data_IF_570281326055
#
_entry.id   IF_570281326055
#
_cell.length_a   1.000
_cell.length_b   1.000
_cell.length_c   1.000
_cell.angle_alpha   90.00
_cell.angle_beta   90.00
_cell.angle_gamma   90.00
#
_symmetry.space_group_name_H-M   'P 1'
#
loop_
_entity.id
_entity.type
_entity.pdbx_description
1 polymer ?
#
# COMPACT_ATOMS: atom_id res chain seq x y z
N UNK A 1 -25.60 25.16 -17.79
CA UNK A 1 -24.56 24.48 -16.62
C UNK A 1 -24.23 26.26 -16.50
N UNK A 2 -23.79 26.91 -17.45
CA UNK A 2 -22.72 28.41 -17.29
C UNK A 2 -23.93 29.53 -16.78
N UNK A 3 -24.96 29.31 -17.99
CA UNK A 3 -26.07 30.76 -17.30
C UNK A 3 -26.92 30.47 -16.27
N UNK A 4 -27.18 28.75 -15.66
CA UNK A 4 -27.39 28.73 -14.29
C UNK A 4 -26.68 29.23 -13.23
N UNK A 5 -25.04 29.30 -13.92
CA UNK A 5 -23.92 29.75 -12.49
C UNK A 5 -23.94 30.95 -13.13
N UNK A 6 -24.88 31.95 -13.27
CA UNK A 6 -24.75 33.77 -13.71
C UNK A 6 -23.71 33.92 -14.61
N UNK A 7 -22.97 32.59 -15.33
CA UNK A 7 -21.45 33.61 -15.91
C UNK A 7 -22.17 33.80 -17.79
N UNK A 8 -22.27 34.91 -18.43
CA UNK A 8 -22.30 35.01 -19.61
C UNK A 8 -21.51 34.59 -20.36
N UNK A 9 -21.70 33.06 -20.70
CA UNK A 9 -21.07 32.60 -22.21
C UNK A 9 -20.30 33.44 -23.42
N UNK A 10 -21.79 34.17 -23.54
CA UNK A 10 -22.22 34.83 -24.78
C UNK A 10 -20.70 35.63 -24.83
N UNK A 11 -20.02 36.17 -23.72
CA UNK A 11 -19.08 37.70 -23.76
C UNK A 11 -17.50 36.29 -24.18
N UNK A 12 -17.75 35.62 -23.65
CA UNK A 12 -16.06 34.58 -23.33
C UNK A 12 -15.94 33.50 -25.00
N UNK A 13 -16.88 33.00 -25.47
CA UNK A 13 -16.92 32.03 -26.94
C UNK A 13 -16.99 32.82 -28.14
N UNK A 14 -15.94 32.95 -28.99
CA UNK A 14 -15.98 33.41 -29.79
C UNK A 14 -16.45 32.11 -31.43
N UNK A 15 -17.37 32.62 -32.48
CA UNK A 15 -18.22 31.73 -32.95
C UNK A 15 -17.43 31.38 -34.46
N UNK A 16 -16.42 30.31 -35.08
CA UNK A 16 -15.85 30.12 -35.69
C UNK A 16 -15.37 29.91 -37.20
N UNK A 17 -16.75 28.97 -37.10
CA UNK A 17 -17.39 28.51 -38.64
C UNK A 17 -18.79 27.66 -38.58
N UNK A 18 -19.32 27.43 -39.58
CA UNK A 18 -20.84 27.50 -39.85
C UNK A 18 -20.14 25.43 -40.10
N UNK A 19 -21.24 24.85 -39.40
CA UNK A 19 -21.48 23.17 -39.19
C UNK A 19 -21.38 22.16 -40.50
N UNK A 20 -21.07 22.76 -41.76
CA UNK A 20 -21.31 22.22 -42.69
C UNK A 20 -19.98 21.34 -43.78
N UNK A 21 -18.84 21.73 -43.07
CA UNK A 21 -17.59 21.57 -43.77
C UNK A 21 -16.93 20.24 -43.20
N UNK A 22 -17.14 20.24 -42.31
CA UNK A 22 -16.60 18.44 -41.45
C UNK A 22 -17.83 17.65 -41.34
N UNK A 23 -17.51 16.22 -41.81
CA UNK A 23 -18.41 15.06 -41.28
C UNK A 23 -17.72 14.50 -39.88
N UNK A 24 -18.43 14.87 -38.58
CA UNK A 24 -18.05 14.60 -37.36
C UNK A 24 -18.81 12.77 -37.19
N UNK A 25 -18.17 12.06 -36.35
CA UNK A 25 -18.83 10.40 -36.44
C UNK A 25 -19.00 10.41 -34.57
N UNK A 26 -20.37 9.83 -34.11
CA UNK A 26 -20.28 9.67 -33.11
C UNK A 26 -19.71 8.53 -32.42
N UNK A 27 -19.51 7.86 -31.09
CA UNK A 27 -19.28 7.06 -30.75
C UNK A 27 -19.45 5.36 -31.15
N UNK A 28 -20.47 5.56 -31.98
CA UNK A 28 -21.48 4.07 -32.18
C UNK A 28 -21.20 4.28 -33.99
N UNK A 29 -20.35 5.50 -34.26
CA UNK A 29 -20.35 5.01 -36.27
C UNK A 29 -21.15 6.03 -36.81
N UNK A 30 -21.88 6.46 -36.34
CA UNK A 30 -22.79 7.16 -37.12
C UNK A 30 -22.78 8.67 -37.43
N UNK A 31 -22.84 9.53 -38.87
CA UNK A 31 -22.49 10.90 -38.63
C UNK A 31 -23.19 11.79 -38.00
N UNK A 32 -22.29 12.87 -37.54
CA UNK A 32 -23.31 13.52 -37.14
C UNK A 32 -23.56 14.93 -37.93
N UNK A 33 -24.44 15.64 -37.69
CA UNK A 33 -24.32 17.20 -38.60
C UNK A 33 -24.70 18.29 -37.68
N UNK A 34 -23.72 19.12 -38.08
CA UNK A 34 -24.00 20.42 -36.81
C UNK A 34 -24.42 21.68 -37.54
N UNK A 35 -24.97 22.90 -36.62
CA UNK A 35 -25.28 23.80 -37.43
C UNK A 35 -24.05 25.17 -37.14
N UNK A 36 -23.23 25.23 -36.15
CA UNK A 36 -22.08 25.85 -35.51
C UNK A 36 -21.51 25.50 -35.07
N UNK A 37 -19.48 25.59 -35.27
CA UNK A 37 -18.41 25.61 -34.51
C UNK A 37 -17.97 26.89 -33.24
N UNK A 38 -18.02 26.80 -32.19
CA UNK A 38 -17.43 28.28 -31.60
C UNK A 38 -16.18 27.70 -30.38
N UNK A 39 -15.37 28.32 -30.68
CA UNK A 39 -14.14 27.98 -29.71
C UNK A 39 -14.06 29.06 -27.84
N UNK A 40 -14.10 28.42 -27.37
CA UNK A 40 -13.44 29.04 -26.38
C UNK A 40 -12.18 28.35 -25.04
N UNK A 41 -11.42 29.51 -24.33
CA UNK A 41 -10.52 29.26 -23.82
C UNK A 41 -10.65 28.80 -22.15
N UNK A 42 -9.76 28.02 -22.58
CA UNK A 42 -10.46 27.23 -20.73
C UNK A 42 -9.09 26.80 -20.23
N UNK A 43 -8.84 27.07 -18.73
CA UNK A 43 -7.75 27.47 -17.89
C UNK A 43 -7.57 25.69 -17.02
N UNK A 44 -6.47 25.11 -17.31
CA UNK A 44 -6.15 23.45 -16.86
C UNK A 44 -5.16 23.66 -16.08
N UNK A 45 -5.81 23.30 -14.60
CA UNK A 45 -4.71 23.33 -13.46
C UNK A 45 -3.79 22.44 -13.77
N UNK A 46 -2.40 22.99 -13.34
CA UNK A 46 -1.33 22.72 -13.37
C UNK A 46 -0.80 22.90 -15.09
N UNK A 47 -1.27 23.40 -16.00
CA UNK A 47 -1.22 23.32 -17.40
C UNK A 47 -1.37 24.50 -18.06
N UNK A 48 -1.75 25.85 -17.94
CA UNK A 48 -2.24 27.06 -18.14
C UNK A 48 -3.49 27.02 -19.01
N UNK A 49 -3.48 28.31 -19.94
CA UNK A 49 -4.65 28.49 -20.72
C UNK A 49 -4.67 27.58 -22.17
N UNK A 50 -6.00 26.88 -22.58
CA UNK A 50 -5.77 26.02 -23.81
C UNK A 50 -7.09 26.38 -24.34
N UNK A 51 -7.35 26.26 -25.72
CA UNK A 51 -8.26 26.78 -26.08
C UNK A 51 -9.24 25.21 -26.49
N UNK A 52 -10.66 25.48 -26.26
CA UNK A 52 -11.44 24.32 -26.42
C UNK A 52 -12.64 24.32 -27.52
N UNK A 53 -12.63 23.21 -28.60
CA UNK A 53 -13.79 23.55 -29.63
C UNK A 53 -14.98 22.97 -29.10
N UNK A 54 -15.98 23.88 -29.51
CA UNK A 54 -17.71 22.78 -29.44
C UNK A 54 -18.40 23.30 -30.27
N UNK A 55 -18.94 22.21 -30.69
CA UNK A 55 -20.46 21.92 -31.47
C UNK A 55 -21.47 22.23 -31.30
N UNK A 56 -22.37 23.14 -32.09
CA UNK A 56 -23.81 23.47 -32.13
C UNK A 56 -24.56 22.41 -32.70
N UNK A 57 -25.55 21.84 -32.21
CA UNK A 57 -26.63 20.92 -32.82
C UNK A 57 -27.97 21.27 -32.20
N UNK A 58 -28.72 21.26 -33.12
CA UNK A 58 -30.36 21.41 -33.18
C UNK A 58 -30.88 20.13 -32.73
N UNK A 59 -31.53 20.08 -31.53
CA UNK A 59 -32.43 18.79 -31.85
C UNK A 59 -34.29 19.23 -31.38
N UNK A 60 -35.16 18.52 -31.18
CA UNK A 60 -36.54 18.98 -31.73
C UNK A 60 -36.96 19.88 -31.09
N UNK A 61 -36.59 19.88 -29.62
CA UNK A 61 -36.91 20.92 -28.51
C UNK A 61 -36.23 21.82 -28.39
N UNK A 62 -35.13 21.51 -28.31
CA UNK A 62 -33.39 22.76 -27.61
C UNK A 62 -32.37 22.89 -28.82
N UNK A 63 -31.79 23.84 -28.25
CA UNK A 63 -30.41 23.54 -29.26
C UNK A 63 -29.41 23.51 -28.34
N UNK A 64 -28.84 21.98 -28.33
CA UNK A 64 -27.89 21.58 -27.74
C UNK A 64 -26.33 21.95 -28.09
N UNK A 65 -25.48 22.58 -27.19
CA UNK A 65 -23.89 22.64 -27.31
C UNK A 65 -23.48 21.67 -26.86
N UNK A 66 -22.58 20.47 -28.03
CA UNK A 66 -22.62 19.85 -27.72
C UNK A 66 -20.76 19.72 -27.91
N UNK A 67 -20.16 19.83 -26.50
CA UNK A 67 -18.36 19.59 -27.11
C UNK A 67 -18.59 19.17 -25.37
N UNK A 68 -17.62 17.99 -25.55
CA UNK A 68 -17.09 17.51 -24.17
C UNK A 68 -17.90 17.43 -22.51
N UNK A 69 -18.74 16.31 -23.24
CA UNK A 69 -19.23 15.09 -22.05
C UNK A 69 -18.23 14.32 -21.38
N UNK A 70 -16.52 14.62 -22.01
CA UNK A 70 -15.87 13.37 -21.41
C UNK A 70 -14.51 14.07 -20.86
N UNK A 71 -15.11 15.48 -20.50
CA UNK A 71 -13.89 16.02 -19.43
C UNK A 71 -13.82 16.13 -18.16
N UNK A 72 -15.35 15.66 -17.51
CA UNK A 72 -15.39 15.09 -15.95
C UNK A 72 -14.61 13.65 -16.24
N UNK A 73 -14.90 12.80 -16.94
CA UNK A 73 -14.74 11.32 -16.76
C UNK A 73 -12.85 11.73 -17.17
N UNK A 74 -12.25 12.33 -18.02
CA UNK A 74 -11.10 12.87 -18.01
C UNK A 74 -10.53 13.26 -16.36
N UNK A 75 -11.31 13.71 -15.78
CA UNK A 75 -10.73 14.46 -14.20
C UNK A 75 -10.94 15.88 -15.01
N UNK A 76 -10.80 16.29 -16.04
CA UNK A 76 -10.85 17.83 -16.14
C UNK A 76 -12.31 18.96 -15.83
N UNK A 77 -11.97 19.41 -14.73
CA UNK A 77 -13.01 20.36 -14.09
C UNK A 77 -13.26 21.87 -14.57
N UNK A 78 -14.29 22.27 -15.44
CA UNK A 78 -14.05 23.65 -15.95
C UNK A 78 -14.46 24.61 -14.75
N UNK A 79 -13.70 25.36 -14.04
CA UNK A 79 -14.12 26.48 -13.40
C UNK A 79 -14.84 28.00 -13.66
N UNK A 80 -15.46 28.80 -13.83
CA UNK A 80 -15.42 29.80 -14.65
C UNK A 80 -15.38 30.72 -13.33
N UNK A 81 -14.46 31.84 -13.55
CA UNK A 81 -13.94 32.70 -12.65
C UNK A 81 -15.28 33.89 -13.39
N UNK A 82 -15.76 34.10 -11.77
CA UNK A 82 -16.65 35.63 -11.77
C UNK A 82 -15.92 36.47 -11.20
N UNK A 83 -15.48 37.74 -12.22
CA UNK A 83 -13.92 38.53 -12.12
C UNK A 83 -15.43 39.90 -10.61
N UNK A 84 -14.23 40.15 -9.88
CA UNK A 84 -13.51 41.05 -9.68
C UNK A 84 -12.86 41.57 -8.18
N UNK A 85 -11.79 41.76 -7.98
CA UNK A 85 -10.76 42.33 -7.72
C UNK A 85 -9.53 41.91 -7.61
N UNK A 86 -9.05 41.85 -8.39
CA UNK A 86 -7.06 42.42 -7.68
C UNK A 86 -7.11 43.37 -7.70
N UNK A 87 -6.15 43.73 -6.06
CA UNK A 87 -5.09 44.92 -6.30
C UNK A 87 -3.88 44.38 -5.36
N UNK A 88 -2.90 44.67 -5.87
CA UNK A 88 -1.25 43.86 -5.39
C UNK A 88 -0.90 44.73 -4.23
N UNK A 89 -0.55 43.83 -3.96
CA UNK A 89 0.34 44.99 -2.41
C UNK A 89 1.08 43.83 -1.68
N UNK A 90 2.43 43.86 -1.77
CA UNK A 90 3.40 43.19 -1.01
C UNK A 90 3.24 43.02 0.67
N UNK A 91 3.07 41.74 0.88
CA UNK A 91 3.42 40.54 2.32
C UNK A 91 2.51 39.98 2.63
N UNK A 92 2.89 38.74 3.42
CA UNK A 92 2.43 38.14 3.92
C UNK A 92 1.97 37.03 3.52
N UNK A 93 2.27 35.66 3.79
CA UNK A 93 1.69 34.11 3.31
C UNK A 93 0.02 34.20 3.86
N UNK A 94 -1.02 33.22 3.30
CA UNK A 94 -2.12 32.98 3.52
C UNK A 94 -1.73 31.99 4.57
N UNK A 95 -1.90 32.06 6.15
CA UNK A 95 -2.10 31.31 6.87
C UNK A 95 -3.46 30.51 6.80
N UNK A 96 -3.60 29.34 6.35
CA UNK A 96 -5.09 29.17 6.20
C UNK A 96 -5.39 28.07 7.40
N UNK A 97 -6.63 28.46 8.03
CA UNK A 97 -7.38 27.85 9.29
C UNK A 97 -7.17 26.47 8.64
N UNK A 98 -7.04 25.43 9.18
CA UNK A 98 -6.65 24.01 9.36
C UNK A 98 -7.19 23.55 11.19
N UNK A 99 -7.68 24.61 11.77
CA UNK A 99 -8.18 24.16 12.78
C UNK A 99 -9.70 23.34 13.17
N UNK A 100 -8.95 22.17 14.13
CA UNK A 100 -9.96 21.15 14.36
C UNK A 100 -10.94 21.94 15.41
N UNK A 101 -12.31 21.73 15.73
CA UNK A 101 -12.87 21.82 16.97
C UNK A 101 -13.41 20.80 17.48
N UNK A 102 -13.93 20.75 19.08
CA UNK A 102 -14.96 19.53 19.18
C UNK A 102 -16.08 19.73 18.71
N UNK A 103 -16.63 19.02 18.20
CA UNK A 103 -18.00 19.15 17.83
C UNK A 103 -19.02 18.59 18.82
N UNK A 104 -18.38 18.39 20.04
CA UNK A 104 -19.53 18.02 21.17
C UNK A 104 -18.14 18.27 22.32
N UNK A 105 -19.07 18.52 23.52
CA UNK A 105 -18.88 18.83 24.65
C UNK A 105 -18.28 17.11 25.62
N UNK A 106 -17.65 17.57 26.06
CA UNK A 106 -17.24 15.83 26.81
C UNK A 106 -16.35 16.19 28.46
N UNK A 107 -16.74 15.18 29.32
CA UNK A 107 -16.59 15.19 30.58
C UNK A 107 -15.39 13.92 30.60
N UNK A 108 -14.40 13.68 30.42
CA UNK A 108 -13.35 13.12 30.81
C UNK A 108 -12.66 12.84 31.91
N UNK A 109 -13.16 11.87 32.59
CA UNK A 109 -12.73 11.65 34.42
C UNK A 109 -11.33 11.46 34.17
N UNK A 110 -10.56 11.55 35.49
CA UNK A 110 -9.06 11.31 35.37
C UNK A 110 -9.07 10.01 35.14
N UNK A 111 -7.34 9.44 34.63
CA UNK A 111 -7.02 8.15 34.27
C UNK A 111 -8.15 7.74 33.40
N UNK A 112 -9.08 8.17 32.53
CA UNK A 112 -10.22 7.46 31.57
C UNK A 112 -9.97 7.94 29.57
N UNK A 113 -9.92 7.25 29.12
CA UNK A 113 -10.10 7.41 27.66
C UNK A 113 -11.26 7.48 27.27
N UNK A 114 -11.14 8.19 26.35
CA UNK A 114 -12.59 9.21 25.63
C UNK A 114 -12.63 9.52 24.32
N UNK A 115 -13.81 9.07 23.49
CA UNK A 115 -13.39 9.25 21.93
C UNK A 115 -14.39 10.80 22.06
N UNK A 116 -13.63 11.80 21.74
CA UNK A 116 -14.19 13.11 21.20
C UNK A 116 -14.29 13.39 19.24
N UNK A 117 -15.85 13.13 19.20
CA UNK A 117 -15.85 14.00 18.14
C UNK A 117 -15.58 15.49 17.58
N UNK A 118 -15.05 15.31 16.57
CA UNK A 118 -14.43 17.02 16.14
C UNK A 118 -14.70 17.09 14.87
N UNK A 119 -15.03 18.35 14.84
CA UNK A 119 -15.35 18.90 13.23
C UNK A 119 -14.05 20.11 12.79
N UNK A 120 -13.88 19.61 11.34
CA UNK A 120 -12.83 20.73 10.74
C UNK A 120 -12.56 20.29 9.19
N UNK A 121 -11.90 21.31 8.69
CA UNK A 121 -11.64 21.14 6.85
C UNK A 121 -10.70 20.08 6.44
N UNK A 122 -11.21 18.69 6.85
CA UNK A 122 -10.47 17.71 5.88
C UNK A 122 -11.43 16.31 5.31
N UNK A 123 -10.93 15.67 4.70
CA UNK A 123 -11.38 14.82 4.12
C UNK A 123 -10.66 13.47 3.78
N UNK A 124 -11.07 12.76 3.98
CA UNK A 124 -10.37 10.96 3.71
C UNK A 124 -9.31 10.89 5.06
N UNK A 125 -7.78 10.15 4.96
CA UNK A 125 -7.26 9.94 6.10
C UNK A 125 -6.38 11.67 6.22
N UNK A 126 -6.83 12.03 7.32
CA UNK A 126 -6.06 13.18 7.43
C UNK A 126 -5.17 12.68 8.59
N UNK A 127 -4.37 13.44 9.31
CA UNK A 127 -2.94 13.51 10.28
C UNK A 127 -3.47 14.67 10.95
N UNK A 128 -4.20 14.50 12.15
CA UNK A 128 -4.33 15.17 13.39
C UNK A 128 -3.16 15.60 14.14
N UNK A 129 -2.52 16.75 14.28
CA UNK A 129 -2.02 17.69 15.09
C UNK A 129 -2.40 17.97 16.18
N UNK A 130 -2.22 17.26 17.39
CA UNK A 130 -2.99 17.81 18.71
C UNK A 130 -1.87 18.86 19.05
N UNK A 131 -1.91 20.08 19.82
CA UNK A 131 -1.93 21.24 20.47
C UNK A 131 -1.63 21.40 21.66
N UNK A 132 -1.95 19.86 22.21
CA UNK A 132 -2.17 19.71 23.94
C UNK A 132 -1.60 18.74 23.95
N UNK A 133 -0.47 18.65 24.77
CA UNK A 133 -0.06 17.10 25.39
C UNK A 133 -0.70 15.65 26.21
N UNK A 134 -2.12 16.18 26.18
CA UNK A 134 -3.47 15.15 26.89
C UNK A 134 -4.16 14.43 25.41
N UNK A 135 -3.33 14.69 24.25
CA UNK A 135 -4.33 14.23 22.86
C UNK A 135 -3.14 13.81 22.08
N UNK A 136 -2.88 12.21 21.90
CA UNK A 136 -1.70 12.04 21.09
C UNK A 136 -2.18 12.24 19.26
N UNK A 137 -1.46 12.68 19.08
CA UNK A 137 -1.08 13.33 17.26
C UNK A 137 -1.10 11.81 16.42
N UNK A 138 -2.39 11.67 15.38
CA UNK A 138 -2.55 10.49 14.99
C UNK A 138 -3.49 10.10 13.71
N UNK A 139 -3.27 9.49 13.08
CA UNK A 139 -3.96 9.44 11.14
C UNK A 139 -5.63 9.25 11.52
N UNK A 140 -6.63 10.16 11.07
CA UNK A 140 -8.08 9.92 11.38
C UNK A 140 -8.82 9.64 9.95
N UNK A 141 -9.49 8.86 10.07
CA UNK A 141 -11.00 9.02 8.91
C UNK A 141 -11.63 10.08 8.96
N UNK A 142 -11.28 10.83 8.38
CA UNK A 142 -12.41 12.45 8.09
C UNK A 142 -13.34 11.63 7.78
N UNK A 143 -14.96 11.99 7.93
CA UNK A 143 -15.69 11.24 7.22
C UNK A 143 -17.03 12.51 7.39
N UNK A 144 -17.39 13.55 6.02
CA UNK A 144 -18.27 14.23 6.53
C UNK A 144 -17.77 15.62 7.22
N UNK A 145 -16.47 15.65 7.05
CA UNK A 145 -15.64 16.42 7.99
C UNK A 145 -15.77 16.39 9.45
N UNK A 146 -15.91 15.13 9.60
CA UNK A 146 -16.07 15.15 11.31
C UNK A 146 -14.99 13.30 11.42
N UNK A 147 -14.18 13.58 12.58
CA UNK A 147 -13.86 12.48 13.28
C UNK A 147 -14.00 11.89 14.64
N UNK A 148 -13.47 10.97 14.77
CA UNK A 148 -13.30 10.30 16.24
C UNK A 148 -12.08 10.47 16.93
N UNK A 149 -11.71 11.09 17.31
CA UNK A 149 -10.44 10.84 17.93
C UNK A 149 -10.11 10.96 19.67
N UNK A 150 -9.42 9.76 19.89
CA UNK A 150 -9.24 9.18 21.43
C UNK A 150 -8.44 10.17 21.93
N UNK A 151 -9.05 10.00 22.73
CA UNK A 151 -8.07 11.56 24.65
C UNK A 151 -8.12 10.44 25.57
N UNK A 152 -7.17 11.30 26.42
CA UNK A 152 -6.30 10.38 27.49
C UNK A 152 -6.50 11.30 28.41
N UNK A 153 -7.13 11.35 29.67
CA UNK A 153 -7.11 12.45 30.85
C UNK A 153 -6.27 11.27 31.49
N UNK A 154 -4.78 11.91 31.50
CA UNK A 154 -3.79 12.06 32.32
C UNK A 154 -3.57 12.64 33.54
N UNK A 155 -4.61 13.63 33.78
CA UNK A 155 -4.33 14.44 34.93
C UNK A 155 -5.02 14.09 36.54
N UNK A 156 -4.96 14.55 37.74
CA UNK A 156 -5.82 14.42 38.78
C UNK A 156 -7.50 14.89 38.84
N UNK A 157 -7.53 15.44 37.69
CA UNK A 157 -8.89 16.09 37.79
C UNK A 157 -9.38 16.27 36.47
N UNK A 158 -11.09 16.28 36.57
CA UNK A 158 -12.57 15.91 35.41
C UNK A 158 -11.90 16.73 34.15
N UNK A 159 -11.08 16.13 33.11
CA UNK A 159 -11.19 17.04 31.85
C UNK A 159 -12.35 17.64 31.24
N UNK A 160 -12.85 18.93 31.24
CA UNK A 160 -13.72 19.44 30.12
C UNK A 160 -13.73 19.77 29.55
N UNK A 161 -14.48 19.41 27.98
CA UNK A 161 -13.99 19.77 26.66
C UNK A 161 -15.25 20.68 26.54
N UNK A 162 -14.85 21.77 25.96
CA UNK A 162 -16.38 22.18 25.22
C UNK A 162 -16.61 21.86 24.15
N UNK A 163 -18.08 22.08 23.62
CA UNK A 163 -18.35 22.09 22.02
C UNK A 163 -17.72 23.59 21.60
N UNK A 164 -17.07 23.20 20.65
CA UNK A 164 -16.19 24.48 19.40
C UNK A 164 -15.01 24.98 20.37
N UNK A 165 -14.59 23.95 20.97
CA UNK A 165 -12.75 24.25 21.94
C UNK A 165 -11.56 23.80 20.46
N UNK A 166 -10.85 24.35 20.31
CA UNK A 166 -9.62 24.16 19.32
C UNK A 166 -8.76 22.74 19.92
N UNK A 167 -8.55 21.97 19.43
CA UNK A 167 -8.29 20.30 19.98
C UNK A 167 -6.62 20.35 19.33
N UNK A 168 -6.70 21.00 18.04
CA UNK A 168 -5.46 20.56 17.04
C UNK A 168 -5.82 21.54 16.10
N UNK A 169 -5.23 20.87 15.19
CA UNK A 169 -4.92 21.01 13.59
C UNK A 169 -4.94 20.08 12.38
N UNK A 170 -5.72 20.09 11.58
CA UNK A 170 -5.23 18.63 10.24
C UNK A 170 -4.26 19.47 9.36
N UNK A 171 -3.21 18.09 9.89
CA UNK A 171 -1.81 18.64 8.74
C UNK A 171 -2.32 18.62 7.16
N UNK A 172 -1.66 19.86 6.76
CA UNK A 172 -1.72 19.99 5.13
C UNK A 172 -0.99 19.11 4.64
N UNK A 173 -0.27 17.92 5.27
CA UNK A 173 0.74 17.49 4.71
C UNK A 173 -0.31 16.05 4.14
N UNK A 174 -0.01 15.86 2.89
CA UNK A 174 -0.36 14.67 2.00
C UNK A 174 0.40 13.70 2.82
N UNK A 175 -0.89 12.22 3.56
CA UNK A 175 -0.45 11.14 3.89
C UNK A 175 -0.45 10.45 2.91
N UNK A 176 0.89 9.85 2.41
CA UNK A 176 0.32 9.10 1.15
C UNK A 176 0.59 7.93 1.40
N UNK A 177 -0.61 6.89 0.86
CA UNK A 177 -0.66 5.42 0.85
C UNK A 177 0.97 4.86 0.29
N UNK A 178 1.81 4.61 1.02
CA UNK A 178 2.54 4.02 -0.18
C UNK A 178 2.56 2.64 -0.78
N UNK A 179 1.51 2.82 -1.82
CA UNK A 179 1.84 1.60 -2.63
C UNK A 179 3.45 1.53 -3.22
N UNK A 180 3.76 0.61 -2.31
CA UNK A 180 5.07 -0.02 -2.50
C UNK A 180 4.77 -0.83 -4.09
N UNK A 181 5.44 -0.34 -4.91
CA UNK A 181 5.59 -0.98 -6.27
C UNK A 181 6.22 -1.99 -6.00
N UNK A 182 5.53 -3.64 -5.94
CA UNK A 182 6.08 -4.51 -5.85
C UNK A 182 7.20 -4.56 -6.89
N UNK A 183 8.27 -4.95 -6.53
CA UNK A 183 8.82 -5.74 -7.02
C UNK A 183 8.45 -6.22 -8.10
N UNK A 184 8.79 -6.25 -9.38
CA UNK A 184 8.53 -7.34 -10.18
C UNK A 184 9.45 -8.69 -10.03
N UNK A 185 9.25 -8.92 -9.02
CA UNK A 185 9.15 -10.62 -8.60
C UNK A 185 8.71 -10.58 -8.41
N UNK A 186 7.34 -11.26 -9.67
CA UNK A 186 6.80 -12.24 -9.85
C UNK A 186 7.10 -13.69 -9.17
N UNK A 187 6.62 -13.88 -8.39
CA UNK A 187 6.73 -15.21 -7.51
C UNK A 187 7.25 -16.73 -8.10
N UNK A 188 7.20 -16.54 -9.98
CA UNK A 188 7.97 -17.68 -10.71
C UNK A 188 8.52 -17.00 -11.91
N UNK A 189 9.13 -15.90 -11.69
CA UNK A 189 9.72 -15.31 -12.66
C UNK A 189 10.55 -15.98 -13.51
N UNK A 190 10.83 -16.34 -14.83
CA UNK A 190 11.67 -17.81 -15.18
C UNK A 190 12.82 -17.27 -15.34
N UNK A 191 13.54 -16.34 -15.87
CA UNK A 191 14.60 -15.62 -15.81
C UNK A 191 15.36 -14.57 -15.65
N UNK A 192 16.18 -14.25 -14.69
CA UNK A 192 17.10 -13.09 -14.44
C UNK A 192 18.18 -13.75 -14.23
N UNK A 193 19.42 -13.03 -15.31
CA UNK A 193 20.73 -13.15 -15.21
C UNK A 193 21.31 -12.82 -13.77
N UNK A 194 22.70 -13.23 -13.16
CA UNK A 194 23.01 -12.70 -12.18
C UNK A 194 23.49 -11.55 -12.32
N UNK A 195 23.75 -10.14 -12.02
CA UNK A 195 24.17 -9.15 -12.35
C UNK A 195 24.97 -8.72 -11.47
N UNK A 196 25.87 -8.68 -12.13
CA UNK A 196 27.41 -8.03 -11.63
C UNK A 196 27.20 -6.86 -10.35
N UNK A 197 28.03 -6.72 -9.46
CA UNK A 197 27.96 -6.10 -8.16
C UNK A 197 27.54 -4.72 -8.72
N UNK A 198 28.35 -3.95 -9.50
CA UNK A 198 27.86 -2.55 -9.77
C UNK A 198 26.89 -2.45 -10.27
N UNK A 199 26.43 -3.08 -11.56
CA UNK A 199 25.11 -2.67 -11.79
C UNK A 199 23.97 -2.80 -10.62
N UNK A 200 24.11 -4.03 -10.13
CA UNK A 200 23.40 -4.37 -9.11
C UNK A 200 23.47 -3.25 -7.79
N UNK A 201 23.99 -2.77 -7.46
CA UNK A 201 24.03 -1.20 -6.61
C UNK A 201 23.07 0.14 -7.32
N UNK A 202 23.44 0.05 -8.78
CA UNK A 202 22.92 0.81 -9.49
C UNK A 202 21.15 0.50 -9.60
N UNK A 203 20.71 -0.88 -9.78
CA UNK A 203 19.40 -1.40 -9.63
C UNK A 203 18.94 -1.37 -8.58
N UNK A 204 19.39 -1.86 -7.62
CA UNK A 204 19.08 -1.27 -5.86
C UNK A 204 18.66 0.41 -6.19
N UNK A 205 19.30 1.15 -6.11
CA UNK A 205 19.27 2.63 -5.55
C UNK A 205 18.06 3.04 -6.67
N UNK A 206 18.38 2.45 -8.04
CA UNK A 206 16.70 3.22 -8.99
C UNK A 206 15.78 2.37 -8.21
N UNK A 207 15.26 0.95 -8.00
CA UNK A 207 14.26 0.54 -7.44
C UNK A 207 13.95 1.40 -6.25
N UNK A 208 14.75 1.53 -5.29
CA UNK A 208 14.27 2.62 -4.20
C UNK A 208 13.92 3.79 -4.40
N UNK A 209 14.92 5.00 -5.22
CA UNK A 209 14.28 6.25 -5.52
C UNK A 209 13.02 6.12 -6.56
N UNK A 210 12.40 4.47 -6.74
CA UNK A 210 11.54 4.51 -7.69
C UNK A 210 10.15 4.31 -6.61
N UNK A 211 10.78 4.17 -5.54
CA UNK A 211 9.95 3.49 -4.32
C UNK A 211 9.87 4.85 -3.47
N UNK A 212 10.96 5.81 -3.36
CA UNK A 212 10.32 7.11 -2.68
C UNK A 212 9.59 8.14 -3.64
N UNK A 213 8.89 8.60 -2.82
CA UNK A 213 7.88 9.79 -3.34
C UNK A 213 8.06 11.00 -2.64
N UNK A 214 9.39 11.34 -2.15
CA UNK A 214 10.00 12.34 -1.38
C UNK A 214 11.43 12.86 -2.04
N UNK A 215 12.00 13.39 -2.65
CA UNK A 215 13.17 14.07 -2.20
C UNK A 215 14.27 12.87 -2.90
N UNK A 216 15.29 13.37 -3.60
CA UNK A 216 16.29 12.12 -3.71
C UNK A 216 16.64 11.59 -2.48
N UNK A 217 16.94 10.39 -2.41
CA UNK A 217 17.47 9.57 -1.26
C UNK A 217 18.73 10.23 -0.46
N UNK A 218 18.87 10.01 0.75
CA UNK A 218 20.28 10.65 1.43
C UNK A 218 20.87 10.04 1.10
N UNK A 219 22.84 10.57 0.20
CA UNK A 219 23.79 10.35 0.24
C UNK A 219 24.34 8.94 1.39
N UNK A 220 23.84 9.91 2.74
CA UNK A 220 24.58 8.56 3.67
C UNK A 220 23.85 7.44 3.67
N UNK A 221 22.56 7.31 3.34
CA UNK A 221 21.33 5.98 2.93
C UNK A 221 22.11 5.10 1.80
N UNK A 222 22.58 5.91 0.82
CA UNK A 222 22.96 5.22 -0.75
C UNK A 222 24.42 4.67 -0.06
N UNK A 223 25.38 5.00 0.73
CA UNK A 223 26.35 4.53 0.81
C UNK A 223 25.98 3.28 1.77
N UNK A 224 25.18 3.00 2.62
CA UNK A 224 24.42 2.07 3.75
C UNK A 224 23.95 1.23 2.68
N UNK A 225 23.19 1.50 1.61
CA UNK A 225 23.07 0.82 0.60
C UNK A 225 24.02 0.02 -0.36
N UNK A 226 25.05 0.45 -0.87
CA UNK A 226 26.31 0.33 -1.18
C UNK A 226 27.34 -0.72 -0.30
N UNK A 227 26.93 -0.35 0.74
CA UNK A 227 27.68 -1.32 1.92
C UNK A 227 27.42 -2.75 1.69
N UNK A 228 25.94 -2.85 1.92
CA UNK A 228 25.16 -4.03 2.29
C UNK A 228 24.20 -4.23 1.25
N UNK A 229 24.85 -4.25 -0.01
CA UNK A 229 23.84 -4.76 -1.16
C UNK A 229 23.82 -6.04 -1.45
N UNK A 230 24.80 -7.08 -0.69
CA UNK A 230 24.36 -8.57 -0.61
C UNK A 230 22.88 -8.74 0.38
N UNK A 231 22.99 -7.78 1.12
CA UNK A 231 21.52 -8.49 1.91
C UNK A 231 20.28 -8.15 1.72
N UNK A 232 20.20 -7.43 0.42
CA UNK A 232 18.95 -6.90 -0.20
C UNK A 232 18.87 -8.07 -1.43
N UNK A 233 17.67 -9.07 -1.82
CA UNK A 233 17.61 -9.47 -2.89
C UNK A 233 16.45 -8.35 -3.67
N UNK A 234 17.09 -8.88 -5.12
CA UNK A 234 16.52 -8.23 -6.43
C UNK A 234 15.77 -9.26 -7.02
N UNK A 235 16.27 -10.87 -7.10
CA UNK A 235 15.29 -11.70 -7.25
C UNK A 235 15.26 -12.66 -6.05
N UNK A 236 14.31 -13.06 -6.70
CA UNK A 236 13.87 -14.61 -5.46
C UNK A 236 14.33 -15.89 -5.84
N UNK A 237 15.58 -16.01 -6.96
CA UNK A 237 16.70 -16.46 -7.17
C UNK A 237 17.63 -16.61 -6.38
N UNK A 238 17.76 -15.27 -5.97
CA UNK A 238 19.04 -14.63 -4.89
C UNK A 238 18.52 -15.50 -3.59
N UNK A 239 17.59 -16.29 -2.91
CA UNK A 239 17.48 -16.39 -1.57
C UNK A 239 18.08 -17.39 -1.18
N UNK A 240 18.47 -17.44 -0.06
CA UNK A 240 19.11 -18.54 0.55
C UNK A 240 18.49 -18.81 1.51
N UNK A 241 18.99 -20.27 2.44
CA UNK A 241 18.51 -20.40 3.43
C UNK A 241 19.01 -20.63 4.47
N UNK A 242 18.23 -20.33 6.02
CA UNK A 242 18.90 -19.81 7.22
C UNK A 242 19.25 -21.33 7.51
N UNK A 243 20.66 -21.36 8.62
CA UNK A 243 20.76 -22.10 9.53
C UNK A 243 20.11 -21.98 10.59
N UNK A 244 19.84 -21.30 10.74
CA UNK A 244 19.13 -21.02 12.61
C UNK A 244 17.66 -21.77 13.86
N UNK A 245 17.06 -21.97 11.96
CA UNK A 245 16.43 -22.75 12.57
C UNK A 245 15.66 -23.91 11.75
N UNK A 246 15.15 -24.82 12.04
CA UNK A 246 14.13 -25.53 11.38
C UNK A 246 13.04 -25.37 11.58
N UNK A 247 11.82 -25.68 11.02
CA UNK A 247 10.50 -25.53 10.77
C UNK A 247 9.98 -26.91 10.94
N UNK A 248 9.14 -27.62 11.93
CA UNK A 248 8.75 -28.49 12.15
C UNK A 248 7.23 -28.16 12.45
N UNK A 249 6.49 -29.60 11.35
CA UNK A 249 4.87 -29.58 11.82
C UNK A 249 4.33 -30.62 13.15
N UNK A 250 4.27 -30.76 14.09
CA UNK A 250 3.76 -31.54 15.34
C UNK A 250 2.28 -31.85 14.90
N UNK A 251 1.88 -32.90 14.58
CA UNK A 251 0.37 -33.11 14.31
C UNK A 251 0.25 -34.42 15.62
N UNK A 252 1.29 -34.60 16.34
CA UNK A 252 0.78 -35.21 18.01
C UNK A 252 0.74 -36.68 17.33
N UNK A 253 1.30 -37.40 16.50
CA UNK A 253 0.91 -38.72 16.13
C UNK A 253 0.03 -38.78 15.45
N UNK A 254 -0.89 -37.91 14.87
CA UNK A 254 -2.12 -38.16 14.35
C UNK A 254 -1.74 -39.25 12.78
N UNK A 255 -2.35 -39.87 12.04
CA UNK A 255 -2.02 -41.05 10.98
C UNK A 255 -2.29 -39.84 9.66
N UNK A 256 -1.76 -39.63 8.77
CA UNK A 256 -2.01 -39.09 7.47
C UNK A 256 -3.00 -38.98 6.82
N UNK A 257 -3.33 -37.48 6.38
CA UNK A 257 -4.68 -37.34 5.75
C UNK A 257 -4.44 -37.37 4.79
N UNK A 258 -5.36 -37.45 3.70
CA UNK A 258 -5.62 -38.25 2.24
C UNK A 258 -6.27 -37.07 1.32
N UNK A 259 -6.29 -35.98 1.25
CA UNK A 259 -7.36 -35.26 0.36
C UNK A 259 -7.48 -35.41 -1.02
N UNK A 260 -8.66 -35.18 -1.68
CA UNK A 260 -8.75 -35.64 -2.82
C UNK A 260 -7.93 -34.54 -3.84
N UNK A 261 -7.39 -34.36 -4.85
CA UNK A 261 -6.47 -33.36 -5.77
C UNK A 261 -8.10 -33.00 -6.40
N UNK A 262 -7.90 -31.77 -6.21
CA UNK A 262 -8.93 -30.57 -7.01
C UNK A 262 -8.50 -30.86 -8.41
N UNK A 263 -9.60 -30.70 -9.44
CA UNK A 263 -9.02 -30.59 -10.81
C UNK A 263 -8.76 -28.95 -11.12
N UNK A 264 -7.62 -29.08 -12.51
CA UNK A 264 -7.42 -27.55 -12.20
C UNK A 264 -8.11 -27.07 -14.22
N UNK A 265 -8.56 -26.30 -14.00
CA UNK A 265 -9.33 -25.90 -15.24
C UNK A 265 -7.87 -26.01 -16.99
N UNK A 266 -8.70 -26.32 -17.56
CA UNK A 266 -7.43 -26.75 -18.76
C UNK A 266 -6.96 -25.32 -19.30
N UNK A 267 -7.51 -24.81 -19.31
CA UNK A 267 -6.50 -23.21 -19.50
C UNK A 267 -5.72 -22.34 -18.98
N UNK A 268 -5.79 -23.01 -17.62
CA UNK A 268 -4.68 -22.64 -16.76
C UNK A 268 -3.73 -23.60 -16.39
N UNK A 269 -3.66 -25.17 -17.03
CA UNK A 269 -3.26 -26.41 -16.35
C UNK A 269 -1.43 -25.96 -17.22
N UNK A 270 -1.27 -25.82 -18.13
CA UNK A 270 0.17 -25.18 -18.20
C UNK A 270 0.93 -24.58 -17.71
N UNK A 271 -0.08 -23.15 -17.19
CA UNK A 271 0.34 -21.96 -16.40
C UNK A 271 1.09 -22.85 -14.73
N UNK A 272 0.11 -23.83 -14.10
CA UNK A 272 0.43 -24.75 -13.08
C UNK A 272 1.30 -25.26 -13.41
N UNK A 273 1.63 -26.08 -14.11
CA UNK A 273 2.91 -26.95 -14.54
C UNK A 273 4.07 -26.16 -14.71
N UNK A 274 3.99 -25.18 -15.46
CA UNK A 274 5.79 -24.51 -15.36
C UNK A 274 5.49 -23.74 -13.83
N UNK A 275 4.96 -23.33 -13.10
CA UNK A 275 4.91 -22.72 -12.03
C UNK A 275 5.61 -24.19 -11.19
N UNK A 276 4.86 -25.76 -11.19
CA UNK A 276 5.55 -26.97 -10.64
C UNK A 276 7.37 -26.81 -10.69
N UNK A 277 7.46 -26.72 -11.93
CA UNK A 277 8.78 -26.96 -12.80
C UNK A 277 9.62 -25.69 -12.28
N UNK A 278 9.03 -24.34 -11.81
CA UNK A 278 10.04 -23.01 -11.26
C UNK A 278 9.98 -23.51 -10.19
N UNK A 279 9.15 -24.04 -9.22
CA UNK A 279 10.02 -24.16 -7.92
C UNK A 279 10.79 -25.61 -7.31
N UNK A 280 10.41 -26.45 -8.28
CA UNK A 280 11.39 -27.38 -8.73
C UNK A 280 12.97 -27.14 -8.34
N UNK A 281 13.21 -26.41 -9.76
CA UNK A 281 14.31 -25.69 -10.24
C UNK A 281 15.28 -25.05 -8.77
N UNK A 282 13.99 -24.01 -8.29
CA UNK A 282 14.17 -23.03 -6.61
C UNK A 282 14.90 -23.89 -6.09
N UNK A 283 14.32 -24.88 -6.20
CA UNK A 283 14.70 -26.61 -4.83
C UNK A 283 13.86 -25.98 -3.64
N UNK A 284 12.60 -25.18 -3.54
CA UNK A 284 11.41 -25.32 -3.32
C UNK A 284 10.55 -26.05 -3.02
N UNK A 285 10.64 -27.00 -3.55
CA UNK A 285 9.43 -28.33 -4.02
C UNK A 285 10.59 -29.12 -3.96
N UNK A 286 10.13 -30.44 -4.06
CA UNK A 286 10.85 -32.02 -4.79
C UNK A 286 9.53 -32.78 -5.39
N UNK A 287 9.67 -33.60 -5.12
CA UNK A 287 8.88 -34.97 -6.12
C UNK A 287 8.93 -35.93 -4.79
N UNK A 288 7.40 -36.27 -4.26
CA UNK A 288 7.01 -36.72 -2.86
C UNK A 288 6.31 -38.36 -3.35
N UNK A 289 6.46 -39.19 -2.20
CA UNK A 289 5.45 -40.40 -2.18
C UNK A 289 5.21 -40.18 -0.67
N UNK A 290 4.96 -39.14 -0.32
CA UNK A 290 4.67 -39.15 1.58
C UNK A 290 3.15 -39.61 1.31
N UNK A 291 3.10 -40.28 2.25
CA UNK A 291 1.36 -40.50 2.37
C UNK A 291 0.46 -39.55 2.73
N UNK A 292 0.69 -38.54 3.60
CA UNK A 292 -0.08 -37.21 3.19
C UNK A 292 -0.15 -36.33 1.69
N UNK A 293 -1.58 -35.88 1.84
CA UNK A 293 -2.04 -35.10 0.44
C UNK A 293 -2.74 -34.10 0.61
N UNK A 294 -2.26 -32.63 0.86
CA UNK A 294 -2.94 -31.91 0.55
C UNK A 294 -3.13 -31.11 -1.07
N UNK A 295 -4.92 -30.78 -0.95
CA UNK A 295 -4.89 -30.26 -2.36
C UNK A 295 -4.18 -29.08 -3.06
N UNK A 296 -4.14 -28.20 -4.27
CA UNK A 296 -3.49 -27.41 -4.32
C UNK A 296 -5.40 -26.26 -4.87
N UNK A 297 -4.90 -25.16 -4.36
CA UNK A 297 -5.99 -23.79 -4.55
C UNK A 297 -5.03 -22.69 -5.14
N UNK A 298 -5.64 -22.89 -6.67
CA UNK A 298 -5.23 -21.20 -7.40
C UNK A 298 -5.95 -20.03 -7.03
N UNK A 299 -5.25 -19.31 -6.74
CA UNK A 299 -5.64 -17.66 -6.01
C UNK A 299 -5.77 -16.99 -7.56
N UNK A 300 -6.39 -15.92 -8.12
CA UNK A 300 -5.77 -14.66 -9.12
C UNK A 300 -5.59 -13.55 -8.03
N UNK A 301 -4.67 -13.07 -8.91
CA UNK A 301 -3.82 -11.57 -8.20
C UNK A 301 -4.63 -10.43 -9.06
N UNK A 302 -4.53 -9.22 -8.01
CA UNK A 302 -4.93 -8.50 -8.83
C UNK A 302 -4.24 -7.95 -10.00
N UNK A 303 -3.50 -8.04 -10.48
CA UNK A 303 -2.46 -8.10 -11.64
C UNK A 303 -3.01 -9.31 -13.33
N UNK A 304 -3.78 -10.03 -12.29
CA UNK A 304 -4.21 -10.89 -13.38
C UNK A 304 -3.42 -12.14 -13.40
N UNK A 305 -1.87 -12.59 -13.14
CA UNK A 305 -1.63 -13.96 -12.27
C UNK A 305 -2.14 -14.61 -11.36
N UNK A 306 -1.31 -16.06 -11.29
CA UNK A 306 -2.15 -16.71 -10.67
C UNK A 306 -1.14 -16.93 -9.15
N UNK A 307 -1.67 -17.21 -8.24
CA UNK A 307 -0.75 -17.61 -7.01
C UNK A 307 -1.40 -19.10 -7.06
N UNK A 308 -0.19 -20.23 -6.55
CA UNK A 308 -0.65 -21.67 -6.20
C UNK A 308 -0.34 -21.70 -4.41
N UNK A 309 -1.72 -21.60 -3.96
CA UNK A 309 -1.47 -22.03 -2.43
C UNK A 309 -1.87 -23.69 -2.20
N UNK A 310 -1.73 -24.34 -1.67
CA UNK A 310 -2.07 -25.58 -0.98
C UNK A 310 -2.50 -25.42 0.31
N UNK A 311 -3.82 -25.93 0.14
CA UNK A 311 -4.81 -25.93 0.99
C UNK A 311 -5.08 -27.13 2.79
N UNK A 312 -4.07 -26.56 3.17
CA UNK A 312 -3.50 -27.31 4.92
C UNK A 312 -4.23 -26.86 5.98
N UNK A 313 -5.70 -26.78 5.66
CA UNK A 313 -6.78 -26.73 6.70
C UNK A 313 -6.88 -28.05 7.45
N UNK A 314 -6.92 -28.93 6.79
CA UNK A 314 -7.08 -30.29 7.43
C UNK A 314 -6.16 -30.44 8.41
N UNK A 315 -4.74 -30.37 7.94
CA UNK A 315 -3.39 -30.56 8.47
C UNK A 315 -3.40 -29.46 9.33
N UNK A 316 -4.01 -27.88 9.47
CA UNK A 316 -3.92 -27.10 10.70
C UNK A 316 -4.94 -27.79 11.94
N UNK A 317 -5.94 -28.21 11.55
CA UNK A 317 -6.84 -28.75 12.45
C UNK A 317 -5.99 -29.96 13.63
N UNK A 318 -4.82 -30.61 13.01
CA UNK A 318 -4.50 -32.11 13.94
C UNK A 318 -2.98 -31.44 14.02
N UNK A 319 -2.34 -30.16 13.64
CA UNK A 319 -1.41 -29.69 14.05
C UNK A 319 -1.64 -28.64 15.73
N UNK A 320 -0.52 -29.35 16.32
CA UNK A 320 -0.38 -28.56 17.92
C UNK A 320 0.24 -27.28 17.86
N UNK A 321 -0.84 -26.06 18.05
CA UNK A 321 -0.65 -24.75 17.46
C UNK A 321 0.37 -24.01 18.97
N UNK A 322 1.43 -23.67 18.32
CA UNK A 322 2.10 -22.61 19.35
C UNK A 322 1.85 -21.32 19.75
N UNK A 323 1.42 -21.20 21.04
CA UNK A 323 0.82 -19.62 21.35
C UNK A 323 1.58 -18.71 21.72
N UNK A 324 3.01 -18.51 20.93
CA UNK A 324 4.11 -17.54 20.75
C UNK A 324 3.20 -15.91 21.04
N UNK A 325 3.63 -15.31 21.62
CA UNK A 325 2.87 -13.82 21.78
C UNK A 325 3.24 -13.22 20.06
N UNK A 326 2.48 -12.39 19.60
CA UNK A 326 2.59 -11.65 18.56
C UNK A 326 2.99 -9.84 19.27
N UNK A 327 3.66 -9.42 18.78
CA UNK A 327 3.84 -8.00 19.58
C UNK A 327 2.29 -7.28 19.02
N UNK A 328 2.02 -6.39 20.24
CA UNK A 328 0.73 -5.56 19.88
C UNK A 328 0.89 -5.22 18.87
N UNK A 329 0.29 -4.44 17.97
CA UNK A 329 0.43 -3.30 17.22
C UNK A 329 0.42 -1.57 17.99
N UNK A 330 -0.39 -1.72 19.12
CA UNK A 330 -0.46 -0.73 19.61
C UNK A 330 1.34 -0.35 20.69
N UNK A 331 1.60 -1.06 20.63
CA UNK A 331 3.00 -0.73 21.89
C UNK A 331 4.24 -0.34 20.49
N UNK A 332 3.82 -1.12 19.12
CA UNK A 332 4.67 -0.17 18.32
C UNK A 332 4.48 0.98 17.64
N UNK A 333 2.90 1.09 17.85
CA UNK A 333 2.65 2.76 16.90
C UNK A 333 3.06 3.32 18.25
N UNK A 334 2.83 3.48 19.48
CA UNK A 334 3.44 4.34 20.37
C UNK A 334 4.71 4.39 20.60
N UNK A 335 5.39 3.33 20.00
CA UNK A 335 7.26 4.25 20.50
C UNK A 335 7.53 4.65 18.72
N UNK A 336 6.44 4.70 18.10
CA UNK A 336 6.56 5.94 17.18
C UNK A 336 6.14 7.27 17.23
N UNK A 337 5.93 7.90 18.59
CA UNK A 337 5.79 8.99 18.68
C UNK A 337 7.25 9.91 19.07
N UNK A 338 7.07 10.85 18.41
CA UNK A 338 8.37 11.83 18.47
C UNK A 338 9.68 11.11 17.43
N UNK A 339 9.21 10.16 16.64
CA UNK A 339 10.52 9.91 15.49
C UNK A 339 9.83 10.93 14.12
N UNK A 340 11.02 10.77 13.24
CA UNK A 340 10.94 11.22 12.31
C UNK A 340 11.99 10.56 11.27
N UNK A 341 12.38 10.12 11.28
CA UNK A 341 13.43 9.00 10.19
C UNK A 341 12.58 7.84 10.26
N UNK A 342 11.92 6.95 9.46
CA UNK A 342 11.62 5.61 9.38
C UNK A 342 11.96 5.03 7.96
N UNK A 343 12.21 3.60 8.03
CA UNK A 343 12.62 2.68 7.13
C UNK A 343 11.50 1.43 8.00
N UNK A 344 11.06 1.03 6.40
CA UNK A 344 10.11 -0.82 6.16
C UNK A 344 10.90 -1.66 5.56
N UNK A 345 11.50 -2.33 6.13
CA UNK A 345 12.31 -3.85 5.32
C UNK A 345 11.05 -4.93 5.42
N UNK A 346 10.99 -5.35 4.17
CA UNK A 346 10.41 -6.57 4.45
C UNK A 346 11.28 -7.57 3.70
N UNK A 347 11.16 -8.87 4.16
CA UNK A 347 11.60 -10.09 4.08
C UNK A 347 11.13 -10.25 2.35
N UNK A 348 12.04 -10.59 1.45
CA UNK A 348 11.69 -11.07 0.17
C UNK A 348 11.51 -13.04 0.25
N UNK A 349 10.24 -13.43 0.34
CA UNK A 349 9.61 -14.44 0.35
C UNK A 349 10.25 -15.06 1.93
N UNK A 350 10.27 -14.56 3.08
CA UNK A 350 10.90 -14.89 3.92
C UNK A 350 10.81 -16.54 4.48
N UNK A 351 9.19 -17.01 4.41
CA UNK A 351 9.26 -18.28 4.55
C UNK A 351 9.96 -19.22 4.10
N UNK A 352 10.36 -18.88 2.67
CA UNK A 352 10.83 -20.02 2.10
C UNK A 352 12.31 -19.87 1.88
N UNK A 353 13.06 -19.08 3.17
CA UNK A 353 14.36 -19.34 4.03
C UNK A 353 14.54 -20.24 4.80
N UNK A 354 13.41 -20.65 5.62
CA UNK A 354 13.50 -21.47 6.69
C UNK A 354 13.17 -23.33 6.16
N UNK A 355 14.31 -24.19 6.49
CA UNK A 355 14.13 -25.62 6.20
C UNK A 355 12.73 -26.21 6.97
N UNK A 356 12.41 -27.05 6.24
CA UNK A 356 11.69 -28.17 7.01
C UNK A 356 12.15 -29.36 6.97
N UNK A 357 11.91 -29.45 8.65
CA UNK A 357 12.83 -31.28 9.29
C UNK A 357 11.86 -32.55 7.87
N UNK A 358 13.16 -33.70 8.09
CA UNK A 358 11.91 -34.51 7.29
C UNK A 358 10.87 -35.03 7.56
N UNK A 359 10.27 -35.00 8.49
CA UNK A 359 8.88 -35.40 8.88
C UNK A 359 7.69 -33.53 8.32
N UNK A 360 8.65 -32.96 8.64
CA UNK A 360 7.65 -31.58 7.66
C UNK A 360 7.30 -31.58 6.34
N UNK A 361 8.79 -31.67 5.59
CA UNK A 361 8.64 -32.64 4.44
C UNK A 361 7.59 -33.45 4.33
N UNK A 362 7.34 -34.30 4.41
CA UNK A 362 6.20 -35.63 4.42
C UNK A 362 5.08 -34.73 4.65
N UNK A 363 4.55 -34.10 5.72
CA UNK A 363 3.19 -33.91 5.76
C UNK A 363 3.25 -32.56 5.57
N UNK A 364 3.57 -31.83 4.71
CA UNK A 364 3.58 -30.30 3.67
C UNK A 364 3.09 -31.17 2.07
N UNK A 365 3.33 -32.72 2.19
CA UNK A 365 3.26 -32.93 0.90
C UNK A 365 1.48 -32.19 -0.05
N UNK A 366 1.20 -32.17 -1.30
CA UNK A 366 0.74 -31.69 -1.29
C UNK A 366 0.34 -32.30 -3.26
N UNK A 367 -0.82 -32.10 -3.69
CA UNK A 367 -1.37 -32.94 -5.22
C UNK A 367 -1.82 -31.46 -5.62
N UNK A 368 -1.26 -32.01 -7.41
CA UNK A 368 -1.27 -31.78 -8.03
C UNK A 368 -2.35 -32.59 -9.43
N UNK A 369 -2.94 -31.58 -10.56
CA UNK A 369 -3.31 -32.62 -12.09
C UNK A 369 -1.65 -33.42 -12.34
N UNK A 370 -0.67 -33.35 -12.18
CA UNK A 370 0.88 -33.68 -12.65
C UNK A 370 1.43 -34.79 -11.69
N UNK A 371 0.93 -34.79 -10.25
CA UNK A 371 1.34 -35.38 -9.46
C UNK A 371 1.78 -34.83 -8.35
N UNK A 372 2.56 -35.68 -7.42
CA UNK A 372 2.75 -35.38 -5.78
C UNK A 372 4.10 -34.67 -5.60
N UNK A 373 3.95 -33.68 -4.57
CA UNK A 373 4.92 -32.97 -4.49
C UNK A 373 5.22 -32.57 -2.79
N UNK A 374 6.39 -32.04 -2.46
CA UNK A 374 6.31 -32.08 -1.22
C UNK A 374 7.09 -30.33 -0.69
N UNK A 375 7.52 -29.61 0.07
CA UNK A 375 7.97 -28.74 -0.03
C UNK A 375 9.19 -28.88 0.85
N UNK A 376 10.65 -28.33 0.64
CA UNK A 376 11.87 -28.37 1.62
C UNK A 376 11.88 -27.15 2.20
N UNK A 377 11.39 -26.05 2.46
CA UNK A 377 11.10 -24.84 3.23
C UNK A 377 9.81 -24.76 3.69
N UNK A 378 9.87 -23.86 4.50
CA UNK A 378 8.58 -23.40 5.40
C UNK A 378 7.68 -23.16 4.12
N UNK A 379 6.25 -23.21 3.80
CA UNK A 379 5.35 -22.99 2.93
C UNK A 379 4.46 -22.29 3.51
N UNK A 380 3.71 -21.57 2.72
CA UNK A 380 2.61 -20.41 3.13
C UNK A 380 1.34 -21.45 3.92
N UNK A 381 0.46 -20.93 4.63
CA UNK A 381 -1.16 -21.03 5.36
C UNK A 381 -1.17 -22.51 6.04
N UNK A 382 -0.09 -22.87 6.14
CA UNK A 382 0.58 -23.60 7.81
C UNK A 382 0.32 -22.91 9.18
N UNK A 383 -0.78 -23.31 9.89
CA UNK A 383 -1.05 -22.31 11.43
C UNK A 383 0.31 -22.07 12.20
N UNK A 384 1.09 -23.00 12.11
CA UNK A 384 2.36 -22.48 13.01
C UNK A 384 3.90 -21.81 12.04
N UNK A 385 3.41 -21.28 11.38
CA UNK A 385 4.47 -20.85 10.21
C UNK A 385 4.94 -19.03 10.61
N UNK A 386 3.64 -18.29 10.91
CA UNK A 386 4.12 -16.77 11.70
C UNK A 386 4.63 -16.72 12.91
N UNK A 387 4.27 -17.61 13.64
CA UNK A 387 5.15 -17.72 14.88
C UNK A 387 6.12 -18.21 15.18
N UNK A 388 6.15 -19.15 14.17
CA UNK A 388 7.97 -19.60 14.03
C UNK A 388 8.93 -18.59 13.49
N UNK A 389 8.46 -18.12 12.76
CA UNK A 389 8.85 -16.56 11.93
C UNK A 389 9.20 -15.64 12.61
N UNK A 390 8.35 -15.31 13.17
CA UNK A 390 8.78 -14.54 14.26
C UNK A 390 9.46 -14.41 14.91
N UNK A 391 9.97 -16.01 15.98
CA UNK A 391 10.37 -16.24 16.64
C UNK A 391 11.88 -16.31 15.88
N UNK A 392 12.61 -16.59 14.71
CA UNK A 392 13.35 -16.36 14.10
C UNK A 392 13.99 -15.44 13.74
N UNK A 393 13.17 -13.86 13.37
CA UNK A 393 13.25 -12.54 13.43
C UNK A 393 13.68 -11.96 14.82
N UNK A 394 13.42 -12.45 15.75
CA UNK A 394 13.45 -11.55 17.33
C UNK A 394 14.77 -12.35 17.80
N UNK A 395 15.19 -13.66 17.17
CA UNK A 395 16.59 -14.50 17.58
C UNK A 395 17.51 -13.75 16.32
N UNK A 396 17.41 -13.11 15.45
CA UNK A 396 18.35 -12.66 14.40
C UNK A 396 18.48 -11.14 14.77
N UNK A 397 17.27 -10.29 15.42
CA UNK A 397 17.34 -8.88 15.84
C UNK A 397 17.62 -9.01 16.76
N UNK A 398 17.86 -9.90 18.22
CA UNK A 398 18.16 -9.86 19.35
C UNK A 398 17.87 -8.52 20.02
N UNK A 399 19.10 -7.95 20.32
CA UNK A 399 19.32 -7.03 21.61
C UNK A 399 18.88 -5.47 20.84
N UNK A 400 18.63 -5.76 18.99
CA UNK A 400 18.58 -4.39 18.23
C UNK A 400 17.09 -4.54 18.68
N UNK A 401 16.10 -4.86 19.26
CA UNK A 401 14.67 -4.58 19.60
C UNK A 401 14.20 -3.62 20.48
N UNK A 402 13.36 -2.70 20.22
CA UNK A 402 13.28 -1.62 21.29
C UNK A 402 12.39 -0.79 20.64
N UNK A 403 12.30 0.60 21.02
CA UNK A 403 11.63 1.81 20.71
C UNK A 403 11.88 2.44 19.42
N UNK A 404 13.26 1.69 18.68
CA UNK A 404 13.64 2.07 17.51
C UNK A 404 13.57 1.03 16.79
N UNK A 405 13.33 -0.13 16.68
CA UNK A 405 13.20 -1.50 15.88
C UNK A 405 12.80 -2.29 16.58
N UNK A 406 11.53 -2.31 15.21
CA UNK A 406 10.31 -3.07 15.92
C UNK A 406 9.95 -4.41 14.60
N UNK A 407 9.52 -4.93 14.85
CA UNK A 407 9.49 -6.74 14.15
C UNK A 407 8.15 -7.40 14.06
N UNK A 408 7.66 -7.35 13.08
CA UNK A 408 6.42 -7.98 12.73
C UNK A 408 5.91 -9.08 11.86
N UNK A 409 6.24 -10.11 12.51
CA UNK A 409 6.19 -11.50 10.83
C UNK A 409 7.06 -11.25 10.42
N UNK A 410 7.43 -10.88 9.18
CA UNK A 410 7.86 -10.49 7.81
C UNK A 410 8.66 -9.05 7.93
N UNK A 411 7.52 -8.00 8.66
CA UNK A 411 8.13 -6.28 8.17
C UNK A 411 8.93 -6.09 9.60
N UNK A 412 9.56 -5.45 9.07
CA UNK A 412 11.11 -4.75 10.19
C UNK A 412 10.99 -3.30 10.12
N UNK A 413 10.56 -2.54 10.79
CA UNK A 413 10.23 -0.96 11.27
C UNK A 413 11.38 -0.41 11.86
N UNK A 414 11.97 0.33 11.37
CA UNK A 414 12.96 1.20 12.27
C UNK A 414 12.47 2.64 12.05
N UNK A 415 12.02 3.44 13.56
CA UNK A 415 12.00 4.48 13.48
C UNK A 415 12.92 5.43 14.59
N UNK A 416 13.59 6.55 13.93
CA UNK A 416 14.08 7.53 14.71
C UNK A 416 14.21 8.89 14.96
N UNK A 417 14.80 9.79 15.54
CA UNK A 417 14.50 10.97 15.81
C UNK A 417 15.51 12.02 15.40
N UNK A 418 16.26 11.26 14.59
CA UNK A 418 17.88 12.11 13.65
C UNK A 418 18.20 11.06 12.62
N UNK A 419 18.73 11.68 11.45
CA UNK A 419 19.22 11.07 10.43
C UNK A 419 20.21 10.35 10.94
N UNK A 420 21.37 10.82 11.42
CA UNK A 420 22.91 10.11 12.37
C UNK A 420 22.21 8.45 12.89
N UNK A 421 21.34 8.88 13.81
CA UNK A 421 21.00 7.74 14.52
C UNK A 421 20.26 6.67 13.25
N UNK A 422 19.26 7.51 12.54
CA UNK A 422 18.80 6.30 11.71
C UNK A 422 19.80 5.85 11.00
N UNK A 423 20.94 6.07 10.26
CA UNK A 423 21.94 5.26 9.65
C UNK A 423 22.67 4.35 10.61
N UNK A 424 22.69 5.07 11.72
CA UNK A 424 23.60 4.17 12.60
C UNK A 424 22.66 2.72 13.09
N UNK A 425 21.34 2.42 13.39
CA UNK A 425 20.53 1.68 13.39
C UNK A 425 20.38 0.85 12.64
N UNK A 426 20.20 1.56 10.81
CA UNK A 426 20.03 0.81 9.79
C UNK A 426 21.09 -0.25 9.29
N UNK A 427 22.25 0.22 9.74
CA UNK A 427 23.76 -0.70 9.61
C UNK A 427 23.66 -2.03 10.84
N UNK A 428 23.34 -1.69 11.67
CA UNK A 428 23.21 -2.76 12.77
C UNK A 428 22.13 -4.12 12.24
N UNK A 429 20.56 -3.18 11.86
CA UNK A 429 20.11 -4.22 11.62
C UNK A 429 20.43 -5.04 9.88
N UNK A 430 21.43 -4.39 9.08
CA UNK A 430 21.36 -4.96 7.92
C UNK A 430 22.61 -6.00 8.14
N UNK A 431 23.42 -5.92 9.45
CA UNK A 431 24.29 -6.22 10.05
C UNK A 431 24.16 -7.78 10.29
N UNK A 432 22.88 -7.54 10.94
CA UNK A 432 22.84 -9.12 11.51
C UNK A 432 22.07 -9.76 10.73
N UNK A 433 21.61 -9.51 9.22
CA UNK A 433 21.22 -10.58 8.21
C UNK A 433 22.51 -11.01 7.23
#
# INVERSE_FOLDING_TARGET
MARQQGVNFDAEAAKVGSGNERTLIDASGNPMGFLAELVANVRVQEAGKAPVHLHVQRTQDTTLLLGTNALSELGITIIFSTSASDADGLGASPVSDNIVKAANGIIVPPGCVAAVKVEGPGHGSCLFRSQTERIDSGVCLVKQNQADIPIVNRGSEPWVIQKGEQLGEWSTESWVDPKVADIPGDMLSLSQPIMANADRVASLITILDLSRKAGPMPDEIRRVVGEYHDVFAISDLELTQTNLVDHDIDVGGHPPIKQKTRPVPYGIRAEVESMQIDLKDRKVVEDSQSPWASPIVLVAKKDGTIRLCVDYREVNKVTKKDSYPLPPIDITLQNLQGKRWFTSLDLASGYWQVPLTARAKEISAFTTTSGQFQFRVLPFGLTTAPTKFQRLMEHVLGDLKGPEVSVYIDDILIATDSAERHVQVLKRVLEAF
#
